data_IF_672984554363
#
_entry.id   IF_672984554363
#
_cell.length_a   1.000
_cell.length_b   1.000
_cell.length_c   1.000
_cell.angle_alpha   90.00
_cell.angle_beta   90.00
_cell.angle_gamma   90.00
#
_symmetry.space_group_name_H-M   'P 1'
#
loop_
_entity.id
_entity.type
_entity.pdbx_description
1 polymer ?
#
# COMPACT_ATOMS: atom_id res chain seq x y z
N UNK A 1 -13.91 -6.19 -2.15
CA UNK A 1 -13.58 -5.41 -1.11
C UNK A 1 -13.53 -4.05 -1.65
N UNK A 2 -13.66 -3.86 -2.38
CA UNK A 2 -13.25 -2.21 -3.20
C UNK A 2 -15.03 -1.54 -2.77
N UNK A 3 -15.81 -2.34 -2.89
CA UNK A 3 -17.78 -2.19 -2.58
C UNK A 3 -17.51 -1.86 -1.28
N UNK A 4 -17.03 -1.02 -0.35
CA UNK A 4 -17.31 -1.18 1.13
C UNK A 4 -17.73 0.51 1.23
N UNK A 5 -17.42 1.05 0.36
CA UNK A 5 -17.74 2.51 -0.46
C UNK A 5 -18.57 2.83 -1.30
N UNK A 6 -20.14 2.54 -0.73
CA UNK A 6 -21.12 2.87 -1.91
C UNK A 6 -20.67 4.28 -2.55
N UNK A 7 -20.40 4.28 -3.95
CA UNK A 7 -20.08 5.55 -4.74
C UNK A 7 -20.91 6.09 -4.34
N UNK A 8 -20.41 7.75 -3.76
CA UNK A 8 -21.31 8.34 -3.70
C UNK A 8 -21.64 9.63 -4.43
N UNK A 9 -22.46 8.44 -5.76
CA UNK A 9 -22.81 9.62 -6.77
C UNK A 9 -24.17 9.55 -6.98
N UNK A 10 -25.29 9.32 -5.98
CA UNK A 10 -26.68 9.32 -5.75
C UNK A 10 -26.90 10.35 -4.48
N UNK A 11 -26.18 10.74 -3.91
CA UNK A 11 -25.92 12.15 -2.72
C UNK A 11 -26.77 13.21 -3.44
N UNK A 12 -27.94 13.42 -3.51
CA UNK A 12 -28.83 14.85 -3.68
C UNK A 12 -28.39 15.71 -2.16
N UNK A 13 -27.14 16.47 -2.33
CA UNK A 13 -26.70 17.05 -1.28
C UNK A 13 -27.33 18.32 -1.10
N UNK A 14 -28.21 18.87 -0.09
CA UNK A 14 -29.49 19.66 -0.29
C UNK A 14 -28.08 21.19 0.46
N UNK A 15 -28.50 22.24 -0.35
CA UNK A 15 -27.42 23.21 -0.10
C UNK A 15 -26.84 23.78 1.03
N UNK A 16 -27.38 23.42 2.16
CA UNK A 16 -26.78 23.86 3.86
C UNK A 16 -26.14 22.34 4.19
N UNK A 17 -25.58 21.63 3.44
CA UNK A 17 -24.76 20.49 3.65
C UNK A 17 -23.12 20.88 3.23
N UNK A 18 -23.21 21.93 2.22
CA UNK A 18 -21.93 22.41 1.72
C UNK A 18 -21.19 23.39 2.38
N UNK A 19 -21.75 24.13 3.22
CA UNK A 19 -21.68 25.15 4.35
C UNK A 19 -21.04 24.16 5.52
N UNK A 20 -21.76 23.44 6.16
CA UNK A 20 -21.06 22.03 6.88
C UNK A 20 -20.00 21.61 6.32
N UNK A 21 -19.47 21.15 5.26
CA UNK A 21 -18.90 20.58 4.63
C UNK A 21 -17.42 21.47 4.71
N UNK A 22 -17.80 23.02 4.32
CA UNK A 22 -16.68 23.94 4.20
C UNK A 22 -15.96 24.32 5.42
N UNK A 23 -17.11 24.78 6.14
CA UNK A 23 -16.90 24.44 8.27
C UNK A 23 -15.92 23.86 8.44
N UNK A 24 -16.48 22.13 8.48
CA UNK A 24 -15.45 21.12 8.87
C UNK A 24 -14.21 21.34 8.68
N UNK A 25 -14.22 21.27 7.23
CA UNK A 25 -12.88 21.59 6.45
C UNK A 25 -11.84 22.22 6.85
N UNK A 26 -12.44 23.82 7.32
CA UNK A 26 -11.96 24.61 7.84
C UNK A 26 -11.29 24.31 9.38
N UNK A 27 -12.18 23.64 9.98
CA UNK A 27 -10.99 22.89 11.48
C UNK A 27 -10.45 21.90 10.97
N UNK A 28 -9.94 21.28 9.75
CA UNK A 28 -9.47 20.44 9.38
C UNK A 28 -7.86 21.13 8.97
N UNK A 29 -8.06 22.41 8.62
CA UNK A 29 -6.98 23.22 8.45
C UNK A 29 -5.82 23.11 9.40
N UNK A 30 -6.44 22.72 10.54
CA UNK A 30 -4.64 22.53 11.53
C UNK A 30 -4.58 20.72 11.44
N UNK A 31 -4.70 20.47 10.46
CA UNK A 31 -4.44 19.26 10.52
C UNK A 31 -2.88 18.73 10.40
N UNK A 32 -2.59 20.21 9.88
CA UNK A 32 -0.93 20.12 9.60
C UNK A 32 -0.06 20.14 11.23
N UNK A 33 -0.76 20.44 12.39
CA UNK A 33 -0.26 20.04 13.66
C UNK A 33 -0.40 18.78 14.15
N UNK A 34 -1.34 17.91 13.59
CA UNK A 34 -1.70 16.61 14.02
C UNK A 34 -0.52 15.47 13.19
N UNK A 35 -0.46 16.10 11.96
CA UNK A 35 0.18 15.29 10.74
C UNK A 35 1.12 15.88 10.33
N UNK A 36 2.56 16.18 10.66
CA UNK A 36 3.85 17.17 10.07
C UNK A 36 3.73 16.88 9.02
N UNK A 37 4.15 17.55 7.75
CA UNK A 37 4.60 17.11 6.77
C UNK A 37 5.64 16.45 6.99
N UNK A 38 5.96 14.59 6.61
CA UNK A 38 6.80 14.22 6.70
C UNK A 38 7.80 14.73 5.47
N UNK A 39 8.78 15.07 5.93
CA UNK A 39 9.87 15.13 4.96
C UNK A 39 10.54 13.71 4.29
N UNK A 40 9.80 13.56 3.30
CA UNK A 40 10.49 12.06 2.47
C UNK A 40 11.41 12.44 1.40
N UNK A 41 12.17 13.78 1.74
CA UNK A 41 13.38 14.00 0.37
C UNK A 41 14.16 12.82 0.89
N UNK A 42 14.60 12.48 1.97
CA UNK A 42 16.19 11.83 2.56
C UNK A 42 15.45 10.25 2.48
N UNK A 43 14.23 9.96 1.73
CA UNK A 43 14.03 8.49 1.12
C UNK A 43 13.68 8.33 -0.40
N UNK A 44 14.09 9.42 -1.03
CA UNK A 44 13.42 9.46 -2.30
C UNK A 44 14.16 8.44 -2.99
N UNK A 45 15.09 8.32 -2.45
CA UNK A 45 16.43 7.48 -3.42
C UNK A 45 16.10 5.71 -3.17
N UNK A 46 15.37 5.97 -2.12
CA UNK A 46 14.49 4.07 -2.12
C UNK A 46 13.36 4.38 -3.17
N UNK A 47 12.73 5.00 -3.63
CA UNK A 47 11.85 4.95 -4.32
C UNK A 47 12.54 4.82 -5.87
N UNK A 48 13.49 5.55 -6.37
CA UNK A 48 13.83 5.89 -7.13
C UNK A 48 15.56 6.11 -7.48
N UNK A 49 16.33 4.67 -7.31
CA UNK A 49 17.67 4.63 -6.94
C UNK A 49 18.62 5.06 -7.90
N UNK A 50 17.98 5.63 -9.36
CA UNK A 50 18.74 6.51 -10.46
C UNK A 50 18.79 7.66 -10.42
N UNK A 51 17.84 8.55 -9.41
CA UNK A 51 17.66 9.92 -9.30
C UNK A 51 19.33 10.67 -8.70
N UNK A 52 19.87 11.04 -9.06
CA UNK A 52 21.38 11.67 -8.56
C UNK A 52 21.12 12.58 -7.24
N UNK A 53 20.06 13.11 -7.32
CA UNK A 53 19.31 14.52 -6.52
C UNK A 53 18.77 13.24 -5.51
N UNK A 54 18.50 12.54 -5.71
CA UNK A 54 17.61 11.76 -3.89
C UNK A 54 18.74 11.46 -3.27
N UNK A 55 20.10 11.23 -3.33
CA UNK A 55 20.96 10.92 -2.52
C UNK A 55 21.71 11.99 -1.21
N UNK A 56 21.39 13.39 -1.78
CA UNK A 56 21.77 14.71 -1.43
C UNK A 56 21.19 14.58 0.12
N UNK A 57 20.01 14.36 0.49
CA UNK A 57 19.30 14.45 1.34
C UNK A 57 19.64 13.09 2.35
N UNK A 58 20.45 12.02 2.10
CA UNK A 58 20.20 10.94 2.98
C UNK A 58 21.67 10.65 3.51
N UNK A 59 21.51 9.89 4.86
CA UNK A 59 22.43 10.04 5.52
C UNK A 59 23.26 8.05 5.26
N UNK A 60 24.43 8.24 4.26
CA UNK A 60 25.26 7.23 4.78
C UNK A 60 26.71 7.37 5.08
N UNK A 61 26.74 5.30 5.69
CA UNK A 61 28.11 5.17 6.08
C UNK A 61 28.75 5.31 5.06
N UNK A 62 30.14 5.51 5.37
CA UNK A 62 31.22 5.09 4.18
C UNK A 62 31.21 3.62 3.55
N UNK A 63 30.61 2.75 3.80
CA UNK A 63 30.40 1.68 3.01
C UNK A 63 29.06 1.66 2.66
N UNK A 64 28.21 2.23 3.08
CA UNK A 64 26.86 2.35 2.25
C UNK A 64 27.19 3.22 0.53
N UNK A 65 28.14 4.04 1.07
CA UNK A 65 28.40 4.81 -0.42
C UNK A 65 29.25 4.18 -1.80
N UNK A 66 29.84 3.21 -0.90
CA UNK A 66 30.64 2.24 -1.74
C UNK A 66 29.94 1.54 -2.43
N UNK A 67 28.89 0.78 -1.90
CA UNK A 67 27.72 -0.31 -2.85
C UNK A 67 26.87 1.06 -3.54
N UNK A 68 26.61 1.80 -3.13
CA UNK A 68 25.85 3.04 -3.58
C UNK A 68 26.64 3.33 -5.45
N UNK A 69 27.67 3.60 -5.14
CA UNK A 69 28.39 4.12 -6.42
C UNK A 69 28.46 2.68 -7.40
N UNK A 70 28.69 1.66 -6.84
CA UNK A 70 28.52 0.49 -7.53
C UNK A 70 27.19 0.34 -8.68
N UNK A 71 25.93 0.70 -7.90
CA UNK A 71 24.49 0.21 -8.14
C UNK A 71 24.68 1.14 -9.71
N UNK A 72 25.22 2.72 -9.18
CA UNK A 72 24.92 3.85 -9.96
C UNK A 72 26.04 3.62 -11.65
N UNK A 73 26.89 3.10 -11.14
CA UNK A 73 27.68 2.66 -12.41
C UNK A 73 27.24 1.13 -13.16
N UNK A 74 26.94 0.12 -12.63
CA UNK A 74 26.40 -0.85 -13.28
C UNK A 74 24.76 -0.78 -13.95
N UNK A 75 24.86 0.50 -14.78
CA UNK A 75 23.21 0.93 -14.97
C UNK A 75 22.77 0.29 -16.00
N UNK A 76 23.48 -0.56 -17.22
CA UNK A 76 22.80 -1.28 -17.69
C UNK A 76 21.78 -2.44 -17.30
N UNK A 77 22.36 -3.05 -16.96
CA UNK A 77 21.97 -4.21 -16.54
C UNK A 77 20.99 -4.34 -15.45
N UNK A 78 21.57 -3.13 -14.37
CA UNK A 78 20.14 -3.75 -13.33
C UNK A 78 19.42 -2.55 -13.87
N UNK A 79 19.16 -1.17 -14.38
CA UNK A 79 18.45 -0.55 -15.46
C UNK A 79 17.41 -1.03 -16.21
N UNK A 80 18.27 -2.07 -17.05
CA UNK A 80 16.97 -3.05 -18.10
C UNK A 80 16.46 -4.10 -16.90
N UNK A 81 16.83 -5.07 -15.56
CA UNK A 81 15.74 -5.13 -14.78
C UNK A 81 15.20 -4.41 -14.12
N UNK A 82 15.40 -3.69 -13.54
CA UNK A 82 14.09 -2.48 -13.11
C UNK A 82 13.01 -2.22 -14.11
N UNK A 83 13.49 -1.62 -15.32
CA UNK A 83 12.57 -1.35 -16.23
C UNK A 83 11.77 -2.77 -16.61
N UNK A 84 12.03 -3.92 -16.86
CA UNK A 84 11.03 -4.83 -16.81
C UNK A 84 10.59 -5.23 -15.48
N UNK A 85 10.65 -5.38 -14.55
CA UNK A 85 9.89 -4.74 -13.20
C UNK A 85 9.22 -3.77 -13.51
N UNK A 86 9.45 -2.85 -13.49
CA UNK A 86 8.29 -1.67 -14.06
C UNK A 86 7.01 -2.20 -15.09
N UNK A 87 7.80 -2.41 -16.07
CA UNK A 87 6.18 -2.92 -17.14
C UNK A 87 5.37 -3.44 -16.59
N UNK A 88 6.10 -4.97 -15.83
CA UNK A 88 5.58 -6.52 -15.29
C UNK A 88 4.68 -5.49 -13.98
N UNK A 89 4.72 -4.53 -13.26
CA UNK A 89 4.13 -4.26 -12.40
C UNK A 89 2.82 -3.52 -12.82
N UNK A 90 3.10 -2.46 -13.94
CA UNK A 90 2.55 -1.92 -14.30
C UNK A 90 1.24 -2.47 -15.38
N UNK A 91 1.46 -3.79 -15.84
CA UNK A 91 0.55 -4.62 -16.46
C UNK A 91 -0.03 -5.38 -15.20
N UNK A 92 0.36 -5.70 -14.48
CA UNK A 92 -0.62 -6.62 -13.12
C UNK A 92 -1.34 -5.40 -12.52
N UNK A 93 -0.99 -3.97 -12.17
CA UNK A 93 -1.63 -2.41 -11.98
C UNK A 93 -3.25 -2.45 -12.66
N UNK A 94 -2.49 -1.98 -13.94
CA UNK A 94 -3.83 -2.62 -15.22
C UNK A 94 -4.87 -3.17 -14.80
N UNK A 95 -4.69 -4.50 -14.73
CA UNK A 95 -5.82 -5.39 -14.13
C UNK A 95 -6.31 -5.21 -12.99
N UNK A 96 -5.51 -4.66 -11.95
CA UNK A 96 -6.49 -5.06 -10.86
C UNK A 96 -7.33 -3.51 -10.14
N UNK A 97 -6.94 -2.42 -10.97
CA UNK A 97 -7.16 -1.15 -10.58
C UNK A 97 -6.97 -0.71 -8.87
N UNK A 98 -6.08 -1.26 -8.59
CA UNK A 98 -4.66 -0.87 -7.25
C UNK A 98 -3.55 -0.56 -7.70
N UNK A 99 -3.40 0.80 -6.91
CA UNK A 99 -1.94 1.23 -7.11
C UNK A 99 -0.93 0.63 -6.64
N UNK A 100 -0.66 -0.79 -7.04
CA UNK A 100 0.17 -1.24 -6.69
C UNK A 100 1.46 -0.53 -7.04
N UNK A 101 2.23 -0.32 -5.75
CA UNK A 101 3.72 0.34 -5.50
C UNK A 101 4.34 -0.56 -6.36
N UNK A 102 4.44 -0.12 -7.85
CA UNK A 102 5.80 -0.79 -8.33
C UNK A 102 6.70 -1.92 -7.52
N UNK A 103 7.52 -2.85 -7.61
CA UNK A 103 7.69 -3.73 -6.97
C UNK A 103 9.28 -3.30 -6.38
N UNK A 104 9.01 -2.43 -5.89
CA UNK A 104 10.77 -1.69 -5.09
C UNK A 104 11.23 -2.54 -4.42
N UNK A 105 10.39 -3.01 -3.62
CA UNK A 105 10.58 -4.08 -2.48
C UNK A 105 11.43 -4.86 -3.33
N UNK A 106 10.61 -6.07 -3.92
CA UNK A 106 11.75 -7.02 -4.82
C UNK A 106 12.64 -6.85 -5.81
N UNK A 107 12.81 -4.98 -6.48
CA UNK A 107 14.20 -4.34 -6.61
C UNK A 107 14.89 -4.62 -5.62
N UNK A 108 14.93 -4.53 -4.36
CA UNK A 108 15.87 -3.83 -3.46
C UNK A 108 16.46 -5.30 -2.80
N UNK A 109 15.11 -6.23 -3.15
CA UNK A 109 15.34 -7.82 -2.49
C UNK A 109 16.42 -8.89 -3.28
N UNK A 110 16.37 -8.35 -4.71
CA UNK A 110 17.13 -8.94 -5.78
C UNK A 110 19.08 -8.40 -5.91
N UNK A 111 18.79 -7.26 -5.10
CA UNK A 111 20.37 -6.84 -4.82
C UNK A 111 20.34 -6.94 -3.76
N UNK A 112 19.91 -7.47 -2.76
CA UNK A 112 20.41 -7.72 -0.72
C UNK A 112 21.67 -9.01 -1.18
N UNK A 113 21.53 -9.78 -2.05
CA UNK A 113 22.78 -10.65 -2.14
C UNK A 113 24.52 -9.80 -2.46
N UNK A 114 24.15 -8.67 -3.16
CA UNK A 114 25.40 -8.45 -4.10
C UNK A 114 25.43 -6.46 -3.10
N UNK A 115 24.10 -5.97 -2.74
CA UNK A 115 24.51 -4.63 -2.32
C UNK A 115 23.76 -4.98 -0.87
N UNK A 116 24.16 -5.67 -0.05
CA UNK A 116 23.91 -5.96 1.21
C UNK A 116 23.12 -4.81 2.28
N UNK A 117 24.24 -3.74 2.26
CA UNK A 117 24.38 -2.47 2.89
C UNK A 117 23.03 -1.38 3.12
N UNK A 118 23.23 -1.14 1.22
CA UNK A 118 22.47 -0.40 0.77
C UNK A 118 20.86 -1.09 0.78
N UNK A 119 20.76 -1.89 0.34
CA UNK A 119 19.37 -3.00 0.73
C UNK A 119 18.38 -2.88 1.66
N UNK A 120 19.81 -3.62 2.83
CA UNK A 120 18.51 -2.99 4.04
C UNK A 120 18.59 -2.40 4.93
N UNK A 121 19.02 -0.78 4.28
CA UNK A 121 18.50 0.45 4.28
C UNK A 121 17.60 0.59 3.73
N UNK A 122 17.41 0.24 2.75
CA UNK A 122 16.05 0.80 1.20
C UNK A 122 14.82 0.08 2.19
N UNK A 123 15.22 -1.34 2.61
CA UNK A 123 13.97 -2.08 3.27
C UNK A 123 13.95 -1.35 4.29
N UNK A 124 14.60 -1.08 5.15
CA UNK A 124 14.34 -0.35 6.56
C UNK A 124 13.61 0.74 6.51
N UNK A 125 13.10 1.48 5.49
CA UNK A 125 12.54 2.39 4.95
C UNK A 125 10.89 1.69 4.43
N UNK A 126 10.97 0.73 3.74
CA UNK A 126 10.01 0.11 2.84
C UNK A 126 9.46 -0.32 3.83
N UNK A 127 9.52 -1.13 4.93
CA UNK A 127 9.05 -1.99 5.99
C UNK A 127 7.77 -1.40 6.73
N UNK A 128 8.27 -0.57 7.13
CA UNK A 128 7.54 0.70 8.29
C UNK A 128 5.75 0.67 7.44
N UNK A 129 5.77 0.96 6.44
CA UNK A 129 4.41 1.55 5.42
C UNK A 129 3.90 0.63 4.97
N UNK A 130 4.49 -0.44 4.67
CA UNK A 130 3.27 -2.33 4.66
C UNK A 130 3.03 -2.98 5.75
N UNK A 131 3.94 -2.77 7.02
CA UNK A 131 3.31 -2.99 7.87
C UNK A 131 2.30 -2.30 8.61
N UNK A 132 2.52 -0.83 8.72
CA UNK A 132 1.42 -0.19 9.34
C UNK A 132 0.61 0.23 8.27
N UNK A 133 0.45 -0.14 6.74
CA UNK A 133 -1.09 -0.34 6.12
C UNK A 133 -1.66 -1.60 6.19
N UNK A 134 -1.05 -2.79 6.93
CA UNK A 134 -1.59 -3.97 6.84
C UNK A 134 -2.46 -4.18 8.72
N UNK A 135 -1.50 -3.36 8.93
CA UNK A 135 -2.06 -3.34 10.39
C UNK A 135 -3.67 -2.31 10.32
N UNK A 136 -3.35 -1.45 9.63
CA UNK A 136 -4.62 -0.62 9.53
C UNK A 136 -5.87 -0.81 9.19
N UNK A 137 -5.37 -1.69 7.85
CA UNK A 137 -6.32 -2.41 7.26
C UNK A 137 -7.15 -3.64 7.98
N UNK A 138 -6.07 -4.17 8.63
CA UNK A 138 -6.96 -5.00 9.43
C UNK A 138 -7.54 -4.64 10.60
N UNK A 139 -6.99 -3.90 11.81
CA UNK A 139 -7.93 -3.15 12.35
C UNK A 139 -9.27 -2.23 11.80
N UNK A 140 -9.05 -2.11 10.75
CA UNK A 140 -10.56 -1.34 10.13
C UNK A 140 -11.38 -2.41 9.80
N UNK A 141 -11.01 -3.39 9.27
CA UNK A 141 -11.79 -5.22 8.60
C UNK A 141 -12.25 -5.32 10.32
N UNK A 142 -11.18 -5.42 11.48
CA UNK A 142 -12.06 -6.35 12.55
C UNK A 142 -12.86 -5.91 13.37
N UNK A 143 -13.00 -4.05 12.94
CA UNK A 143 -13.77 -3.26 13.66
C UNK A 143 -14.82 -3.49 12.47
N UNK A 144 -15.25 -3.16 11.45
CA UNK A 144 -16.20 -3.73 10.56
C UNK A 144 -17.14 -5.23 11.13
N UNK A 145 -16.26 -6.21 11.11
CA UNK A 145 -16.63 -7.56 11.31
C UNK A 145 -17.12 -7.31 12.94
N UNK A 146 -16.62 -6.94 13.83
CA UNK A 146 -17.37 -6.95 15.36
C UNK A 146 -18.08 -5.96 15.66
N UNK A 147 -18.26 -5.11 14.81
CA UNK A 147 -20.03 -3.90 14.57
C UNK A 147 -20.87 -4.10 13.81
N UNK A 148 -20.60 -4.64 12.21
CA UNK A 148 -21.91 -5.20 11.46
C UNK A 148 -22.17 -6.17 10.88
N UNK A 149 -21.15 -7.33 11.42
CA UNK A 149 -21.74 -8.72 11.14
C UNK A 149 -21.56 -9.59 12.61
N UNK A 150 -21.65 -8.83 13.49
CA UNK A 150 -21.61 -9.55 14.87
C UNK A 150 -22.60 -10.97 15.09
N UNK A 151 -23.64 -10.64 14.33
CA UNK A 151 -24.42 -11.75 14.86
C UNK A 151 -24.05 -13.05 13.80
N UNK A 152 -23.23 -12.71 12.82
CA UNK A 152 -23.19 -13.86 11.75
C UNK A 152 -22.06 -14.67 11.83
N UNK A 153 -21.14 -14.27 12.80
CA UNK A 153 -19.56 -14.59 12.54
C UNK A 153 -19.48 -16.45 13.56
N UNK A 154 -18.95 -16.91 13.33
CA UNK A 154 -19.03 -18.37 13.88
C UNK A 154 -17.16 -18.12 14.62
N UNK A 155 -16.20 -17.38 13.95
CA UNK A 155 -14.90 -16.93 14.41
C UNK A 155 -14.49 -15.37 13.66
N UNK A 156 -14.29 -14.76 14.20
CA UNK A 156 -13.23 -13.66 13.96
C UNK A 156 -11.66 -13.62 13.28
N UNK A 157 -11.17 -14.88 13.02
CA UNK A 157 -9.68 -14.98 12.58
C UNK A 157 -10.60 -15.27 11.07
N UNK A 158 -11.53 -16.08 11.01
CA UNK A 158 -11.87 -16.77 9.36
C UNK A 158 -12.02 -15.41 8.60
N UNK A 159 -12.63 -14.33 9.45
CA UNK A 159 -13.42 -13.39 8.71
C UNK A 159 -11.93 -12.30 8.39
N UNK A 160 -11.53 -12.14 9.63
CA UNK A 160 -9.91 -11.23 9.25
C UNK A 160 -9.05 -12.08 8.20
N UNK A 161 -8.74 -13.33 8.23
CA UNK A 161 -8.10 -14.08 7.41
C UNK A 161 -8.41 -13.85 5.58
N UNK A 162 -9.73 -14.03 5.64
CA UNK A 162 -10.57 -13.25 4.16
C UNK A 162 -10.41 -12.26 3.89
N UNK A 163 -10.56 -11.00 4.73
CA UNK A 163 -10.36 -9.93 4.37
C UNK A 163 -8.94 -9.62 3.93
N UNK A 164 -8.01 -10.34 4.53
CA UNK A 164 -6.24 -9.77 5.06
C UNK A 164 -6.09 -10.65 3.41
N UNK A 165 -6.52 -11.49 3.08
CA UNK A 165 -6.00 -12.51 1.81
C UNK A 165 -5.98 -11.47 0.25
N UNK A 166 -5.00 -11.79 -0.61
CA UNK A 166 -4.85 -11.49 -1.08
C UNK A 166 -5.51 -12.26 -3.04
N UNK A 167 -6.04 -12.98 -1.89
CA UNK A 167 -6.73 -13.98 -2.99
C UNK A 167 -8.24 -13.58 -3.18
N UNK A 168 -8.88 -13.23 -4.63
CA UNK A 168 -9.84 -12.92 -4.54
C UNK A 168 -11.23 -14.52 -4.35
N UNK A 169 -11.55 -14.50 -3.34
CA UNK A 169 -12.81 -15.49 -3.00
C UNK A 169 -13.58 -15.56 -4.26
N UNK A 170 -13.72 -16.82 -4.83
CA UNK A 170 -14.38 -17.07 -6.01
C UNK A 170 -15.85 -17.04 -6.00
N UNK A 171 -16.54 -16.00 -5.28
CA UNK A 171 -17.80 -16.17 -4.98
C UNK A 171 -19.14 -16.84 -5.85
N UNK A 172 -18.87 -16.68 -7.12
CA UNK A 172 -19.23 -17.75 -7.87
C UNK A 172 -19.80 -18.91 -7.44
N UNK A 173 -18.64 -19.67 -7.44
CA UNK A 173 -18.59 -21.01 -7.04
C UNK A 173 -19.13 -21.34 -5.44
N UNK A 174 -18.60 -20.29 -4.94
CA UNK A 174 -19.18 -20.42 -3.22
C UNK A 174 -20.78 -20.35 -3.39
N UNK A 175 -21.72 -18.97 -4.36
CA UNK A 175 -22.90 -18.80 -4.10
C UNK A 175 -23.68 -20.28 -4.89
N UNK A 176 -23.06 -21.11 -6.10
CA UNK A 176 -23.43 -22.01 -6.30
C UNK A 176 -23.88 -23.37 -5.65
N UNK A 177 -22.85 -23.16 -4.78
CA UNK A 177 -23.20 -24.48 -3.29
C UNK A 177 -24.22 -24.44 -2.29
N UNK A 178 -24.40 -22.87 -1.95
CA UNK A 178 -25.16 -22.58 -1.36
C UNK A 178 -26.59 -22.65 -1.35
N UNK A 179 -27.01 -23.26 -2.46
CA UNK A 179 -28.65 -23.31 -3.05
C UNK A 179 -29.72 -23.99 -1.76
N UNK A 180 -30.35 -23.05 -1.45
CA UNK A 180 -31.07 -23.38 -0.05
C UNK A 180 -31.24 -24.40 0.06
N UNK A 181 -31.36 -24.84 1.62
CA UNK A 181 -31.94 -26.01 2.77
C UNK A 181 -33.51 -25.45 2.33
N UNK A 182 -34.34 -26.06 1.82
CA UNK A 182 -35.91 -25.67 1.52
C UNK A 182 -35.87 -26.41 3.42
N UNK A 183 -36.45 -25.30 3.84
CA UNK A 183 -37.20 -25.38 5.22
C UNK A 183 -38.31 -26.39 4.67
N UNK A 184 -38.21 -27.74 5.70
CA UNK A 184 -39.25 -28.42 5.68
C UNK A 184 -40.39 -28.11 6.91
#
# INVERSE_FOLDING_TARGET
>A
MWDMFELTNNCNVEPNMSDLFLKSLSKLNDYQKVFPSLDTSSMDWVRNPYIESAYDTALFTTDEEGELINIKKNDRGLKLKYSKLVEEAEAQSKLRKIKVNVDIASFWILLFNEYPLVTKKAMNAIIPFSTSYICESAFSSMNAIKNKNRSQLKSLEDGLRMCLSTIRPRKDLIMKGHQAEVSQ
#
